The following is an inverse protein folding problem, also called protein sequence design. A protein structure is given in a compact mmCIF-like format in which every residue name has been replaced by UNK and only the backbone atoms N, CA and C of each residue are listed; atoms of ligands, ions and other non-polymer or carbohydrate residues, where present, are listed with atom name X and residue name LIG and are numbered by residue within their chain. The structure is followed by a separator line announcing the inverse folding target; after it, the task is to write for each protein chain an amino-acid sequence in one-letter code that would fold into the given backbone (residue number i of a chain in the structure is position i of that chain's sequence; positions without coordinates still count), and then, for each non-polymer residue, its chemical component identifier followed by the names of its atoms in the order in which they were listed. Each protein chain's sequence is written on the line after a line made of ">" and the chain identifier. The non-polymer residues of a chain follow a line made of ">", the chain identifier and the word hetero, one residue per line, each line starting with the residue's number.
data_IF_233391309026
#
_entry.id   IF_233391309026
#
_cell.length_a   1.000
_cell.length_b   1.000
_cell.length_c   1.000
_cell.angle_alpha   90.00
_cell.angle_beta   90.00
_cell.angle_gamma   90.00
#
_symmetry.space_group_name_H-M   'P 1'
#
loop_
_entity.id
_entity.type
_entity.pdbx_description
1 polymer ?
#
# COMPACT_ATOMS: atom_id res chain seq x y z
N UNK A 1 -17.73 2.67 -10.02
CA UNK A 1 -17.10 0.90 -10.32
C UNK A 1 -17.36 -0.28 -9.21
N UNK A 2 -17.58 -1.28 -9.66
CA UNK A 2 -17.69 -2.54 -8.66
C UNK A 2 -16.95 -2.80 -7.81
N UNK A 3 -16.88 -2.95 -6.61
CA UNK A 3 -16.17 -3.65 -5.45
C UNK A 3 -15.55 -4.87 -5.97
N UNK A 4 -16.26 -5.82 -7.17
CA UNK A 4 -15.66 -7.22 -7.26
C UNK A 4 -14.38 -6.91 -7.98
N UNK A 5 -14.30 -5.77 -9.35
CA UNK A 5 -13.32 -5.31 -10.00
C UNK A 5 -12.26 -4.98 -8.98
N UNK A 6 -12.11 -4.47 -8.30
CA UNK A 6 -11.02 -4.21 -7.22
C UNK A 6 -10.66 -4.62 -6.07
N UNK A 7 -11.11 -6.02 -5.73
CA UNK A 7 -10.75 -6.82 -4.55
C UNK A 7 -11.32 -6.34 -3.36
N UNK A 8 -12.32 -5.76 -3.11
CA UNK A 8 -12.68 -4.74 -1.96
C UNK A 8 -13.78 -5.78 -1.47
N UNK A 9 -14.20 -5.33 -0.35
CA UNK A 9 -15.84 -5.99 0.54
C UNK A 9 -16.47 -5.06 0.56
N UNK A 10 -15.52 -4.01 1.16
CA UNK A 10 -16.36 -2.29 1.35
C UNK A 10 -16.75 -1.63 -0.23
N UNK A 11 -17.93 -1.13 -0.28
CA UNK A 11 -18.18 -0.20 -1.32
C UNK A 11 -17.54 1.21 -0.77
N UNK A 12 -17.31 1.48 0.50
CA UNK A 12 -16.40 2.71 1.12
C UNK A 12 -14.75 2.54 0.92
N UNK A 13 -14.35 1.85 0.72
CA UNK A 13 -12.95 1.16 -0.05
C UNK A 13 -12.64 1.13 -1.35
N UNK A 14 -13.66 1.61 -2.16
CA UNK A 14 -13.78 1.64 -3.29
C UNK A 14 -12.89 3.03 -3.91
N UNK A 15 -11.72 3.45 -4.59
CA UNK A 15 -11.44 4.77 -5.12
C UNK A 15 -11.92 4.76 -6.65
N UNK A 16 -11.76 3.80 -7.21
CA UNK A 16 -11.96 3.95 -8.84
C UNK A 16 -13.35 4.35 -9.11
N UNK A 17 -13.53 5.13 -10.08
CA UNK A 17 -15.56 5.73 -10.72
C UNK A 17 -15.40 5.07 -11.39
N UNK A 18 -14.61 5.48 -12.60
CA UNK A 18 -14.54 4.87 -13.84
C UNK A 18 -13.17 4.37 -14.54
N UNK A 19 -13.54 3.69 -15.75
CA UNK A 19 -11.87 2.86 -16.21
C UNK A 19 -12.44 2.95 -18.07
N UNK A 20 -11.64 2.92 -18.62
CA UNK A 20 -11.43 2.82 -19.96
C UNK A 20 -10.67 2.17 -20.96
N UNK A 21 -10.52 1.24 -22.00
CA UNK A 21 -9.68 1.06 -22.30
C UNK A 21 -8.68 2.24 -23.38
N UNK A 22 -7.31 1.89 -23.22
CA UNK A 22 -6.95 3.24 -23.95
C UNK A 22 -5.39 2.15 -25.18
N UNK A 23 -5.97 1.23 -24.87
CA UNK A 23 -5.19 0.28 -26.06
C UNK A 23 -5.23 -1.08 -25.68
N UNK A 24 -4.44 -2.01 -26.16
CA UNK A 24 -4.29 -3.42 -26.08
C UNK A 24 -4.11 -4.08 -24.63
N UNK A 25 -3.27 -2.95 -24.13
CA UNK A 25 -2.80 -3.24 -22.96
C UNK A 25 -2.53 -2.37 -21.86
N UNK A 26 -3.82 -0.93 -22.46
CA UNK A 26 -3.63 0.10 -21.63
C UNK A 26 -4.74 0.40 -21.40
N UNK A 27 -4.81 1.19 -20.12
CA UNK A 27 -6.58 1.41 -19.29
C UNK A 27 -5.81 2.73 -18.82
N UNK A 28 -7.36 3.03 -18.87
CA UNK A 28 -7.27 4.48 -18.36
C UNK A 28 -8.32 4.27 -17.04
N UNK A 29 -7.86 4.94 -15.89
CA UNK A 29 -8.74 4.78 -14.49
C UNK A 29 -9.44 6.20 -14.00
N UNK A 30 -10.39 6.46 -14.12
CA UNK A 30 -10.34 7.75 -13.15
C UNK A 30 -10.82 6.89 -11.34
N UNK A 31 -10.56 8.09 -10.83
CA UNK A 31 -10.12 7.71 -9.23
C UNK A 31 -11.05 8.99 -8.32
N UNK A 32 -11.46 9.17 -7.50
CA UNK A 32 -11.76 10.07 -6.25
C UNK A 32 -11.50 9.89 -5.14
N UNK A 33 -10.75 10.26 -4.39
CA UNK A 33 -9.48 10.39 -2.96
C UNK A 33 -10.84 11.07 -2.12
N UNK A 34 -10.95 10.63 -1.14
CA UNK A 34 -11.89 11.01 -0.51
C UNK A 34 -11.04 11.72 0.94
N UNK A 35 -11.36 12.72 1.15
CA UNK A 35 -10.76 14.13 2.11
C UNK A 35 -10.79 12.97 3.80
N UNK A 36 -12.17 12.49 4.13
CA UNK A 36 -12.35 12.23 5.31
C UNK A 36 -11.99 10.35 5.48
N UNK A 37 -11.22 9.96 4.58
CA UNK A 37 -10.63 8.63 4.96
C UNK A 37 -9.85 8.25 6.26
N UNK A 38 -9.99 7.32 6.36
CA UNK A 38 -9.13 6.55 8.08
C UNK A 38 -7.47 7.05 7.53
N UNK A 39 -7.01 6.30 6.84
CA UNK A 39 -5.93 6.15 6.31
C UNK A 39 -4.95 6.93 5.39
N UNK A 40 -6.42 7.06 4.09
CA UNK A 40 -6.11 7.58 2.58
C UNK A 40 -6.46 8.88 2.65
N UNK A 41 -7.04 9.95 4.34
CA UNK A 41 -7.64 11.22 3.80
C UNK A 41 -6.77 12.38 3.49
N UNK A 42 -7.02 13.44 3.85
CA UNK A 42 -6.07 14.49 3.64
C UNK A 42 -5.57 15.41 5.33
N UNK A 43 -4.82 15.88 5.43
CA UNK A 43 -4.17 16.43 6.79
C UNK A 43 -4.82 17.90 6.31
N UNK A 44 -4.84 18.58 7.76
CA UNK A 44 -5.44 19.66 7.60
C UNK A 44 -5.30 20.78 6.05
N UNK A 45 -4.38 20.62 5.79
CA UNK A 45 -3.79 21.42 4.96
C UNK A 45 -3.85 20.97 3.30
N UNK A 46 -4.88 20.03 3.47
CA UNK A 46 -5.43 19.05 2.09
C UNK A 46 -4.67 17.81 1.52
N UNK A 47 -3.29 18.12 2.19
CA UNK A 47 -2.35 17.10 1.81
C UNK A 47 -3.34 15.27 1.75
N UNK A 48 -3.52 14.80 0.61
CA UNK A 48 -3.38 13.42 0.99
C UNK A 48 -2.26 11.97 1.65
N UNK A 49 -2.58 11.49 2.52
CA UNK A 49 -1.58 10.31 2.71
C UNK A 49 -1.34 9.93 0.93
N UNK A 50 0.72 9.93 0.80
CA UNK A 50 0.94 9.23 -0.38
C UNK A 50 0.58 8.28 -0.74
N UNK A 51 0.41 6.68 0.20
CA UNK A 51 0.06 5.37 -0.06
C UNK A 51 -1.21 5.50 -0.48
N UNK A 52 -1.97 6.55 -0.76
CA UNK A 52 -3.22 6.36 -1.64
C UNK A 52 -2.92 5.87 -2.89
N UNK A 53 -1.80 6.32 -3.33
CA UNK A 53 -1.36 5.84 -4.71
C UNK A 53 -1.12 4.18 -4.67
N UNK A 54 -0.46 3.52 -3.71
CA UNK A 54 -0.54 2.32 -3.78
C UNK A 54 -1.89 1.66 -3.96
N UNK A 55 -2.30 1.99 -3.34
CA UNK A 55 -3.70 1.31 -3.14
C UNK A 55 -4.53 1.52 -4.43
N UNK A 56 -4.50 2.94 -5.07
CA UNK A 56 -5.21 3.40 -6.26
C UNK A 56 -4.39 2.28 -7.55
N UNK A 57 -3.13 2.12 -7.44
CA UNK A 57 -2.77 1.35 -8.23
C UNK A 57 -2.85 -0.38 -8.11
N UNK A 58 -2.80 -0.62 -6.74
CA UNK A 58 -3.66 -1.93 -6.74
C UNK A 58 -4.91 -2.41 -7.62
N UNK A 59 -6.13 -1.40 -6.97
CA UNK A 59 -7.36 -1.24 -7.15
C UNK A 59 -7.19 -1.62 -8.62
N UNK A 60 -6.63 -0.62 -9.67
CA UNK A 60 -6.82 0.23 -10.76
C UNK A 60 -5.78 -1.30 -11.60
N UNK A 61 -4.53 -1.83 -11.10
CA UNK A 61 -3.62 -3.29 -12.40
C UNK A 61 -4.77 -4.31 -11.78
N UNK A 62 -5.82 -4.75 -11.06
CA UNK A 62 -6.82 -5.95 -10.63
C UNK A 62 -7.86 -5.54 -11.81
N UNK A 63 -8.55 -4.72 -11.82
CA UNK A 63 -9.55 -4.01 -12.48
C UNK A 63 -9.29 -3.99 -14.35
N UNK A 64 -7.90 -3.32 -14.46
CA UNK A 64 -7.73 -3.66 -15.67
C UNK A 64 -7.10 -5.32 -16.27
N UNK A 65 -6.93 -6.36 -15.54
CA UNK A 65 -6.72 -7.25 -15.46
C UNK A 65 -8.03 -8.11 -15.93
N UNK A 66 -9.10 -7.59 -15.34
CA UNK A 66 -10.24 -8.40 -15.34
C UNK A 66 -11.12 -7.62 -17.25
N UNK A 67 -10.82 -6.31 -16.96
CA UNK A 67 -11.27 -5.18 -18.20
C UNK A 67 -10.49 -5.89 -19.28
N UNK A 68 -9.33 -5.97 -19.56
CA UNK A 68 -8.55 -6.29 -20.80
C UNK A 68 -8.36 -7.84 -20.75
N UNK A 69 -8.16 -8.49 -20.13
CA UNK A 69 -7.55 -9.44 -20.38
C UNK A 69 -8.84 -10.97 -19.70
N UNK A 70 -9.91 -10.73 -19.32
CA UNK A 70 -11.13 -11.59 -18.57
C UNK A 70 -10.63 -12.07 -17.90
N UNK A 71 -9.74 -11.43 -16.86
CA UNK A 71 -9.65 -12.56 -15.76
C UNK A 71 -10.62 -12.95 -14.62
N UNK A 72 -11.26 -13.87 -14.65
CA UNK A 72 -12.33 -13.92 -13.21
C UNK A 72 -12.21 -12.86 -12.31
N UNK A 73 -13.08 -12.86 -11.93
CA UNK A 73 -13.67 -11.99 -10.33
C UNK A 73 -12.83 -12.51 -8.74
N UNK A 74 -13.19 -13.99 -8.91
CA UNK A 74 -12.44 -15.01 -8.02
C UNK A 74 -10.85 -15.37 -8.27
N UNK A 75 -10.37 -14.78 -8.91
CA UNK A 75 -8.71 -15.09 -9.14
C UNK A 75 -8.11 -14.77 -7.83
N UNK A 76 -6.91 -15.09 -7.68
CA UNK A 76 -6.26 -14.45 -6.58
C UNK A 76 -5.21 -14.46 -7.32
N UNK A 77 -4.71 -12.24 -6.51
CA UNK A 77 -3.33 -11.93 -6.83
C UNK A 77 -2.30 -11.86 -5.92
N UNK A 78 -1.61 -12.63 -6.28
CA UNK A 78 -0.51 -12.82 -5.94
C UNK A 78 0.65 -11.49 -6.29
N UNK A 79 0.86 -10.85 -5.22
CA UNK A 79 2.03 -9.45 -5.01
C UNK A 79 3.41 -9.96 -4.99
N UNK A 80 4.12 -9.52 -6.45
CA UNK A 80 5.61 -9.91 -6.36
C UNK A 80 6.33 -8.20 -5.71
N UNK A 81 6.05 -7.33 -6.23
CA UNK A 81 6.10 -5.48 -5.98
C UNK A 81 5.15 -4.75 -6.11
N UNK A 82 5.37 -4.06 -5.51
CA UNK A 82 5.08 -2.46 -6.15
C UNK A 82 5.35 -1.44 -5.49
N UNK A 83 5.35 -0.24 -5.96
CA UNK A 83 6.10 1.04 -5.68
C UNK A 83 5.21 2.32 -5.98
N UNK A 84 5.96 3.22 -5.73
CA UNK A 84 5.55 4.54 -6.37
C UNK A 84 6.39 5.79 -5.70
N UNK A 85 6.07 6.80 -6.44
CA UNK A 85 7.11 8.02 -6.70
C UNK A 85 6.05 8.92 -6.66
N UNK A 86 6.20 10.46 -5.31
CA UNK A 86 5.12 11.02 -5.44
C UNK A 86 5.95 12.74 -5.28
N UNK A 87 5.16 13.43 -6.39
CA UNK A 87 5.67 14.59 -6.14
C UNK A 87 4.93 15.94 -5.38
N UNK A 88 5.28 16.06 -4.38
CA UNK A 88 4.59 16.84 -3.47
C UNK A 88 4.05 17.92 -3.94
N UNK A 89 4.81 18.97 -4.60
CA UNK A 89 4.71 20.18 -5.08
C UNK A 89 3.49 19.98 -5.82
N UNK A 90 3.38 18.82 -6.92
CA UNK A 90 2.28 18.79 -7.75
C UNK A 90 0.79 18.10 -7.60
N UNK A 91 1.09 17.28 -6.10
CA UNK A 91 -0.14 16.53 -5.82
C UNK A 91 -1.22 16.95 -5.78
N UNK A 92 -2.78 16.70 -5.65
CA UNK A 92 -3.63 17.13 -5.37
C UNK A 92 -4.01 17.79 -4.57
N UNK A 93 -4.52 19.04 -3.65
CA UNK A 93 -4.98 19.91 -2.43
C UNK A 93 -6.75 19.63 -2.26
N UNK A 94 -6.73 18.71 -1.27
CA UNK A 94 -8.39 18.87 -1.06
C UNK A 94 -8.48 19.30 0.19
N UNK A 95 -8.75 20.39 0.21
CA UNK A 95 -9.54 21.86 1.31
C UNK A 95 -10.83 21.52 1.52
N UNK A 96 -11.27 21.67 0.12
CA UNK A 96 -13.15 21.71 0.03
C UNK A 96 -13.63 20.44 -0.68
N UNK A 97 -12.83 19.92 -1.65
CA UNK A 97 -13.38 19.09 -1.96
C UNK A 97 -12.80 17.42 -2.31
N UNK A 98 -12.88 16.38 -2.29
CA UNK A 98 -12.30 15.51 -2.88
C UNK A 98 -11.27 15.53 -4.07
N UNK A 99 -10.36 14.80 -4.23
CA UNK A 99 -9.33 14.80 -5.04
C UNK A 99 -10.16 13.83 -6.48
N UNK A 100 -10.55 14.68 -7.72
CA UNK A 100 -10.37 13.56 -9.16
C UNK A 100 -9.43 13.36 -9.48
N UNK A 101 -8.73 12.25 -9.72
CA UNK A 101 -6.94 11.63 -10.27
C UNK A 101 -7.51 10.57 -11.56
N UNK A 102 -6.93 11.31 -12.32
CA UNK A 102 -6.51 10.08 -13.46
C UNK A 102 -5.84 9.23 -13.11
N UNK A 103 -5.11 7.61 -13.59
CA UNK A 103 -4.68 6.73 -13.48
C UNK A 103 -3.96 6.03 -14.88
N UNK A 104 -3.14 6.17 -15.21
CA UNK A 104 -3.30 5.37 -16.38
C UNK A 104 -2.06 4.69 -16.57
N UNK A 105 -2.30 3.61 -16.99
CA UNK A 105 -1.60 2.42 -16.81
C UNK A 105 -1.59 1.85 -18.21
N UNK A 106 -0.39 0.98 -18.05
CA UNK A 106 0.20 -0.07 -19.10
C UNK A 106 0.57 -0.99 -18.53
N UNK A 107 0.37 -2.30 -19.34
CA UNK A 107 0.38 -3.81 -18.52
C UNK A 107 1.91 -4.23 -19.57
N UNK A 108 3.00 -4.80 -19.45
CA UNK A 108 3.98 -5.06 -19.82
C UNK A 108 4.39 -6.51 -19.38
N UNK A 109 5.04 -7.34 -19.71
CA UNK A 109 5.71 -8.66 -18.80
C UNK A 109 4.53 -9.74 -19.07
N UNK A 110 3.59 -9.41 -20.25
CA UNK A 110 2.48 -10.02 -19.60
C UNK A 110 2.70 -12.33 -20.24
N UNK A 111 2.38 -12.86 -18.60
CA UNK A 111 3.02 -13.75 -18.75
C UNK A 111 1.34 -14.58 -18.91
N UNK A 112 1.51 -15.79 -20.18
CA UNK A 112 0.61 -16.66 -20.28
C UNK A 112 0.38 -17.75 -20.16
N UNK A 113 -0.31 -18.74 -19.50
CA UNK A 113 -0.41 -20.13 -19.55
C UNK A 113 -1.71 -20.76 -19.89
N UNK A 114 -1.81 -21.61 -20.96
CA UNK A 114 -2.95 -22.23 -21.50
C UNK A 114 -4.07 -20.78 -22.21
N UNK A 115 -3.10 -20.24 -22.78
CA UNK A 115 -3.92 -19.19 -23.62
C UNK A 115 -4.77 -17.56 -22.03
N UNK A 116 -4.52 -17.89 -20.91
CA UNK A 116 -5.11 -17.37 -19.99
C UNK A 116 -3.81 -16.36 -19.13
N UNK A 117 -3.59 -15.29 -19.03
CA UNK A 117 -2.94 -14.19 -18.71
C UNK A 117 -2.27 -14.61 -17.06
N UNK A 118 -1.35 -15.23 -16.43
CA UNK A 118 -1.43 -15.71 -15.34
C UNK A 118 -0.18 -14.71 -14.46
N UNK A 119 0.44 -13.37 -15.32
CA UNK A 119 0.57 -12.39 -14.38
C UNK A 119 1.51 -11.80 -15.16
N UNK A 120 2.02 -10.40 -14.97
CA UNK A 120 1.84 -9.21 -15.50
C UNK A 120 2.67 -8.18 -14.87
N UNK A 121 3.81 -7.65 -15.45
CA UNK A 121 3.95 -6.34 -15.00
C UNK A 121 3.13 -5.11 -15.20
N UNK A 122 2.94 -4.08 -14.45
CA UNK A 122 2.18 -2.87 -14.74
C UNK A 122 3.08 -1.16 -14.46
N UNK A 123 2.87 -0.70 -15.23
CA UNK A 123 3.40 1.20 -15.20
C UNK A 123 2.40 1.76 -15.06
N UNK A 124 2.45 2.79 -14.17
CA UNK A 124 1.38 4.15 -13.76
C UNK A 124 1.63 5.31 -14.03
N UNK A 125 0.98 6.65 -14.44
CA UNK A 125 0.88 7.63 -14.60
C UNK A 125 -0.41 8.33 -13.92
N UNK A 126 -0.17 9.09 -12.56
CA UNK A 126 -1.29 9.47 -11.65
C UNK A 126 -1.03 11.19 -12.42
N UNK A 127 -1.94 11.74 -12.58
CA UNK A 127 -2.21 13.23 -12.95
C UNK A 127 -3.75 13.41 -12.06
N UNK A 128 -3.89 15.23 -12.26
CA UNK A 128 -4.67 15.78 -11.29
C UNK A 128 -4.67 16.83 -11.92
N UNK A 129 -6.01 17.45 -13.04
CA UNK A 129 -5.83 18.05 -13.91
C UNK A 129 -5.09 18.54 -14.93
N UNK A 130 -4.74 16.91 -15.29
CA UNK A 130 -3.96 17.08 -16.82
C UNK A 130 -2.12 17.24 -15.96
N UNK A 131 -2.32 17.74 -14.89
CA UNK A 131 -0.65 17.18 -14.88
C UNK A 131 -0.10 16.14 -13.93
N UNK A 132 1.17 15.92 -14.27
CA UNK A 132 1.50 14.17 -13.38
C UNK A 132 1.76 14.78 -12.13
N UNK A 133 1.76 13.89 -11.31
CA UNK A 133 2.40 14.14 -10.23
C UNK A 133 2.48 13.32 -9.56
N UNK A 134 2.69 11.86 -9.81
CA UNK A 134 3.17 10.41 -9.29
C UNK A 134 3.08 9.70 -10.65
N UNK A 135 3.88 8.78 -10.35
CA UNK A 135 4.22 7.49 -10.72
C UNK A 135 4.57 6.15 -10.02
N UNK A 136 3.52 4.64 -10.82
CA UNK A 136 3.89 4.19 -9.26
C UNK A 136 4.09 2.66 -10.81
N UNK A 137 4.46 1.40 -9.83
CA UNK A 137 4.46 0.29 -10.91
C UNK A 137 4.11 -0.85 -9.82
N UNK A 138 4.09 -1.98 -10.54
CA UNK A 138 3.65 -3.39 -9.88
C UNK A 138 3.95 -4.52 -10.65
N UNK A 139 4.21 -5.48 -10.23
CA UNK A 139 4.57 -7.15 -10.86
C UNK A 139 3.68 -8.02 -9.70
N UNK A 140 2.68 -8.71 -10.38
CA UNK A 140 2.02 -10.03 -10.11
C UNK A 140 1.43 -11.30 -10.80
N UNK A 141 1.27 -11.61 -9.57
CA UNK A 141 1.22 -13.47 -10.73
C UNK A 141 -0.20 -13.43 -9.92
N UNK A 142 -1.30 -14.39 -11.15
CA UNK A 142 -2.80 -14.57 -11.47
C UNK A 142 -2.73 -16.31 -11.07
N UNK A 143 -3.49 -16.22 -9.87
CA UNK A 143 -3.89 -17.68 -9.57
C UNK A 143 -5.11 -18.28 -9.42
N UNK A 144 -5.62 -19.19 -10.04
CA UNK A 144 -6.72 -19.86 -9.55
C UNK A 144 -7.02 -19.75 -7.81
N UNK A 145 -7.96 -20.42 -7.81
CA UNK A 145 -8.07 -20.24 -6.37
C UNK A 145 -7.66 -21.95 -5.69
N UNK A 146 -7.94 -23.14 -6.86
CA UNK A 146 -6.98 -24.37 -6.45
C UNK A 146 -4.99 -23.92 -6.39
N UNK A 147 -4.85 -23.65 -7.01
CA UNK A 147 -3.19 -22.83 -7.39
C UNK A 147 -3.03 -22.45 -6.22
N UNK A 148 -3.79 -21.16 -5.83
CA UNK A 148 -3.59 -20.36 -4.33
C UNK A 148 -3.47 -21.37 -3.05
N UNK A 149 -4.78 -21.78 -2.88
CA UNK A 149 -4.84 -23.53 -2.19
C UNK A 149 -3.88 -24.22 -1.92
N UNK A 150 -2.67 -24.65 -3.22
CA UNK A 150 -2.26 -25.50 -3.50
C UNK A 150 -0.97 -24.50 -2.90
N UNK A 151 -0.56 -23.53 -2.79
CA UNK A 151 0.41 -22.71 -2.62
C UNK A 151 0.71 -22.99 -1.22
N UNK A 152 -0.75 -22.10 -0.85
CA UNK A 152 -0.65 -21.66 0.41
C UNK A 152 -0.68 -23.44 1.87
N UNK A 153 -1.15 -24.15 0.65
CA UNK A 153 -0.64 -25.30 2.01
C UNK A 153 1.02 -26.32 2.20
N UNK A 154 1.58 -25.56 1.41
CA UNK A 154 2.98 -24.86 1.94
C UNK A 154 3.66 -24.38 2.94
N UNK A 155 2.41 -23.21 3.26
CA UNK A 155 2.89 -22.35 4.66
C UNK A 155 3.77 -23.61 5.57
N UNK A 156 4.88 -22.81 6.88
CA UNK A 156 5.47 -23.15 7.55
C UNK A 156 4.08 -23.64 8.40
N UNK A 157 4.17 -24.35 9.27
CA UNK A 157 3.56 -24.63 10.45
C UNK A 157 4.23 -23.71 11.50
N UNK A 158 3.43 -22.64 12.11
CA UNK A 158 4.11 -21.80 12.88
C UNK A 158 4.48 -22.53 14.70
N UNK A 159 5.81 -22.68 14.43
CA UNK A 159 5.64 -23.82 15.44
C UNK A 159 4.68 -23.04 17.00
N UNK A 160 4.37 -23.76 17.82
CA UNK A 160 3.49 -22.42 18.69
C UNK A 160 4.14 -21.58 19.73
N UNK A 161 4.88 -22.37 19.99
CA UNK A 161 6.12 -21.76 20.86
C UNK A 161 6.76 -20.35 20.31
N UNK A 162 6.72 -19.83 18.67
CA UNK A 162 6.76 -18.65 17.77
C UNK A 162 5.80 -17.58 18.17
N UNK A 163 4.56 -17.79 18.74
CA UNK A 163 3.68 -17.11 19.44
C UNK A 163 4.13 -15.74 20.28
N UNK A 164 4.19 -14.88 20.37
CA UNK A 164 4.71 -13.88 20.72
C UNK A 164 4.19 -13.82 22.07
N UNK A 165 4.54 -14.20 23.03
CA UNK A 165 4.32 -14.08 24.24
C UNK A 165 4.99 -12.90 24.99
N UNK A 166 5.01 -11.60 24.20
CA UNK A 166 5.38 -10.68 25.19
C UNK A 166 5.05 -9.55 25.13
N UNK A 167 4.92 -8.57 26.44
CA UNK A 167 4.59 -7.24 26.12
C UNK A 167 4.71 -6.37 24.97
N UNK A 168 4.36 -5.69 24.09
CA UNK A 168 4.44 -5.07 23.08
C UNK A 168 3.98 -3.85 23.65
N UNK A 169 4.31 -2.47 22.91
CA UNK A 169 3.99 -1.06 23.19
C UNK A 169 3.85 -0.52 21.88
N UNK A 170 2.73 0.02 21.84
CA UNK A 170 2.28 0.76 20.18
C UNK A 170 2.97 2.29 20.78
N UNK A 171 3.87 2.79 19.63
CA UNK A 171 4.19 3.91 19.86
C UNK A 171 3.00 5.37 19.92
N UNK A 172 3.16 5.89 20.20
CA UNK A 172 2.27 7.13 19.93
C UNK A 172 1.95 8.02 18.67
N UNK A 173 0.77 8.00 17.86
CA UNK A 173 0.26 8.07 16.52
C UNK A 173 1.07 9.37 15.57
N UNK A 174 1.66 10.20 16.34
CA UNK A 174 2.35 11.40 15.87
C UNK A 174 3.61 11.10 15.92
N UNK A 175 4.37 9.70 16.21
CA UNK A 175 5.51 9.55 16.28
C UNK A 175 5.67 8.77 14.96
N UNK A 176 4.84 7.68 15.07
CA UNK A 176 4.91 7.30 13.32
C UNK A 176 4.12 7.88 12.11
N UNK A 177 3.96 9.26 11.88
CA UNK A 177 2.83 10.42 11.29
C UNK A 177 1.61 10.01 11.31
N UNK A 178 1.08 9.31 12.15
CA UNK A 178 -0.19 9.20 12.31
C UNK A 178 -0.96 9.88 13.04
N UNK A 179 -2.73 10.20 12.99
CA UNK A 179 -3.27 10.86 14.08
C UNK A 179 -4.10 10.21 14.74
N UNK A 180 -4.76 9.43 14.39
CA UNK A 180 -5.53 8.22 15.23
C UNK A 180 -4.43 6.56 15.71
N UNK A 181 -4.57 6.48 16.77
CA UNK A 181 -4.16 5.38 17.80
C UNK A 181 -5.06 4.19 16.76
N UNK A 182 -5.72 3.78 16.27
CA UNK A 182 -6.14 2.42 15.34
C UNK A 182 -5.43 2.63 13.93
N UNK A 183 -4.82 3.62 13.59
CA UNK A 183 -3.91 3.57 12.43
C UNK A 183 -2.51 3.19 12.94
N UNK A 184 -1.67 2.89 13.95
CA UNK A 184 -1.02 2.39 14.10
C UNK A 184 -0.58 1.35 13.68
N UNK A 185 0.36 1.05 12.84
CA UNK A 185 0.56 -0.61 12.03
C UNK A 185 1.50 -1.05 12.41
N UNK A 186 2.65 -0.72 13.94
CA UNK A 186 3.37 -1.49 14.51
C UNK A 186 3.81 -1.13 16.07
N UNK A 187 4.25 -2.09 16.58
CA UNK A 187 4.74 -1.82 17.80
C UNK A 187 6.15 -2.34 18.57
N UNK A 188 6.52 -1.76 19.54
CA UNK A 188 7.83 -2.14 20.14
C UNK A 188 7.82 -3.21 20.93
N UNK A 189 8.50 -4.48 20.83
CA UNK A 189 8.49 -5.10 21.89
C UNK A 189 9.79 -4.83 23.32
N UNK A 190 9.91 -6.14 23.88
CA UNK A 190 10.57 -5.59 25.30
C UNK A 190 12.28 -5.52 24.92
N UNK A 191 12.85 -6.23 23.83
CA UNK A 191 14.14 -5.93 22.88
C UNK A 191 14.00 -4.38 22.13
N UNK A 192 13.40 -3.94 21.91
CA UNK A 192 13.58 -2.72 21.03
C UNK A 192 13.14 -3.01 19.76
N UNK A 193 12.34 -4.14 19.13
CA UNK A 193 12.38 -4.43 18.26
C UNK A 193 10.87 -3.95 17.34
N UNK A 194 11.07 -3.71 16.35
CA UNK A 194 9.64 -2.95 15.47
C UNK A 194 8.88 -4.18 15.24
N UNK A 195 7.75 -4.41 15.47
CA UNK A 195 6.73 -5.47 14.54
C UNK A 195 5.99 -5.10 13.88
N UNK A 196 5.22 -5.44 12.90
CA UNK A 196 4.59 -5.74 12.41
C UNK A 196 3.34 -5.79 12.91
N UNK A 197 2.45 -5.04 13.75
CA UNK A 197 1.42 -4.88 15.20
C UNK A 197 0.38 -4.29 14.93
N UNK A 198 -0.27 -4.04 14.32
CA UNK A 198 -1.89 -3.29 13.99
C UNK A 198 -1.99 -2.53 15.61
N UNK A 199 -2.28 -1.70 16.23
CA UNK A 199 -3.06 -1.36 17.18
C UNK A 199 -4.26 -1.96 16.65
N UNK A 200 -5.63 -1.97 15.65
CA UNK A 200 -6.47 -2.60 15.72
C UNK A 200 -5.94 -3.54 14.28
N UNK A 201 -6.48 -4.71 15.31
CA UNK A 201 -5.55 -6.57 14.82
C UNK A 201 -6.68 -6.59 13.57
N UNK A 202 -8.07 -6.32 13.03
CA UNK A 202 -8.62 -6.36 12.50
C UNK A 202 -9.35 -5.11 11.84
N UNK A 203 -8.01 -4.12 11.37
CA UNK A 203 -8.37 -2.43 10.69
C UNK A 203 -8.71 -2.57 9.54
N UNK A 204 -10.13 -1.89 9.24
CA UNK A 204 -10.98 -2.28 8.33
C UNK A 204 -10.40 -1.60 6.96
N UNK A 205 -9.54 -1.11 6.84
CA UNK A 205 -8.57 -0.93 5.63
C UNK A 205 -7.69 -1.94 4.92
N UNK A 206 -6.98 -2.45 5.96
CA UNK A 206 -5.85 -3.30 5.69
C UNK A 206 -6.76 -4.56 5.96
N UNK A 207 -7.38 -5.14 6.71
CA UNK A 207 -8.35 -6.60 6.44
C UNK A 207 -9.62 -5.80 6.15
N UNK A 208 -9.80 -5.36 5.08
CA UNK A 208 -11.30 -5.04 4.66
C UNK A 208 -12.18 -6.62 4.15
N UNK A 209 -11.50 -7.32 3.99
CA UNK A 209 -11.82 -9.16 3.97
C UNK A 209 -10.94 -9.77 5.20
N UNK A 210 -11.74 -10.90 5.11
CA UNK A 210 -10.19 -12.50 5.68
C UNK A 210 -9.31 -12.17 4.80
N UNK A 211 -8.46 -12.35 5.28
CA UNK A 211 -7.02 -12.70 4.83
C UNK A 211 -6.18 -13.90 5.24
N UNK A 212 -5.46 -14.78 4.69
CA UNK A 212 -4.95 -15.79 5.13
C UNK A 212 -3.03 -15.59 5.45
N UNK A 213 -2.96 -14.27 5.31
CA UNK A 213 -1.78 -13.28 5.37
C UNK A 213 -1.72 -11.82 5.80
N UNK A 214 -0.48 -11.34 6.09
CA UNK A 214 0.05 -9.76 5.96
C UNK A 214 -0.17 -9.33 5.32
N UNK A 215 -1.28 -8.08 4.75
CA UNK A 215 -1.32 -7.86 3.25
C UNK A 215 -0.07 -6.63 3.18
N UNK A 216 -0.19 -6.63 1.71
CA UNK A 216 1.20 -5.72 1.09
C UNK A 216 1.11 -4.41 1.41
N UNK A 217 -0.25 -4.13 1.72
CA UNK A 217 -0.82 -2.35 2.23
C UNK A 217 -0.04 -2.26 3.58
N UNK A 218 -0.39 -3.06 4.72
CA UNK A 218 0.12 -3.20 5.94
C UNK A 218 1.41 -3.04 6.14
N UNK A 219 1.79 -4.14 5.14
CA UNK A 219 3.52 -4.11 5.29
C UNK A 219 4.16 -2.72 5.12
N UNK A 220 3.45 -2.29 3.87
CA UNK A 220 3.88 -0.94 3.29
C UNK A 220 4.00 -0.16 4.58
N UNK A 221 2.80 0.19 4.93
CA UNK A 221 1.87 0.98 6.21
C UNK A 221 3.46 0.64 7.22
N UNK A 222 3.44 -0.36 7.78
CA UNK A 222 4.57 -0.76 8.72
C UNK A 222 6.19 -0.53 8.59
N UNK A 223 6.38 -0.54 7.47
CA UNK A 223 7.82 0.21 6.66
C UNK A 223 8.17 1.57 6.93
N UNK A 224 6.87 2.38 6.61
CA UNK A 224 6.74 3.13 6.65
C UNK A 224 7.24 4.11 8.10
N UNK A 225 6.12 3.76 9.01
CA UNK A 225 5.83 3.80 10.32
C UNK A 225 7.41 3.54 11.06
N UNK A 226 8.17 2.36 10.70
CA UNK A 226 9.13 1.80 10.98
C UNK A 226 10.29 2.90 10.62
N UNK A 227 10.60 3.50 9.84
CA UNK A 227 10.96 4.34 9.04
C UNK A 227 11.41 5.56 10.29
N UNK A 228 10.01 5.86 10.20
CA UNK A 228 10.03 7.05 11.22
C UNK A 228 10.56 7.34 12.52
N UNK A 229 10.18 5.99 13.75
CA UNK A 229 10.73 5.35 14.74
C UNK A 229 12.12 5.20 14.55
N UNK A 230 13.10 4.47 13.32
CA UNK A 230 13.95 4.83 13.33
C UNK A 230 14.96 5.79 13.04
N UNK A 231 14.05 7.15 12.49
CA UNK A 231 15.01 8.48 12.38
C UNK A 231 14.62 9.76 12.94
N UNK A 232 13.30 9.47 12.98
CA UNK A 232 12.62 10.81 14.05
C UNK A 232 12.52 11.78 13.12
N UNK A 233 12.26 11.32 11.99
CA UNK A 233 11.84 12.12 10.90
C UNK A 233 9.95 12.22 10.40
N UNK A 234 9.57 12.76 11.79
CA UNK A 234 8.08 12.97 11.83
C UNK A 234 7.60 13.89 11.00
N UNK A 235 8.25 14.83 11.20
CA UNK A 235 7.82 15.80 9.85
C UNK A 235 7.93 15.85 8.23
N UNK A 236 8.85 14.52 7.66
CA UNK A 236 8.86 14.66 6.70
C UNK A 236 7.91 14.09 5.82
N UNK A 237 8.05 14.34 4.62
CA UNK A 237 6.07 14.38 3.98
C UNK A 237 7.02 12.28 3.38
N UNK A 238 5.89 12.07 3.39
CA UNK A 238 6.22 10.60 2.61
C UNK A 238 6.31 11.00 1.06
N UNK A 239 7.45 10.53 -0.14
CA UNK A 239 6.99 11.02 -1.24
C UNK A 239 7.44 9.32 -2.37
N UNK A 240 7.39 8.06 -1.53
CA UNK A 240 7.66 7.05 -1.92
C UNK A 240 8.11 5.73 -1.52
N UNK A 241 7.60 4.95 -1.78
CA UNK A 241 7.58 3.32 -1.07
C UNK A 241 7.77 2.44 -2.55
N UNK A 242 8.49 1.32 -2.11
CA UNK A 242 9.17 0.51 -2.78
C UNK A 242 9.37 -1.32 -2.24
N UNK A 243 8.21 -1.64 -2.29
CA UNK A 243 7.72 -2.63 -1.37
C UNK A 243 8.38 -4.16 -2.23
N UNK A 244 9.10 -5.03 -2.66
CA UNK A 244 8.78 -6.46 -2.58
C UNK A 244 8.41 -7.43 -1.67
N UNK A 245 8.09 -8.57 -2.09
CA UNK A 245 7.26 -9.52 -1.49
C UNK A 245 8.35 -10.69 -2.00
N UNK A 246 9.32 -11.19 -0.99
CA UNK A 246 9.66 -12.33 -1.34
C UNK A 246 8.93 -14.21 -0.57
N UNK A 247 7.96 -13.43 0.39
CA UNK A 247 7.61 -14.96 0.75
C UNK A 247 6.18 -14.12 1.44
N UNK A 248 5.48 -15.16 1.42
CA UNK A 248 3.83 -13.96 2.41
C UNK A 248 4.29 -14.22 3.99
N UNK A 249 3.74 -13.10 4.15
CA UNK A 249 3.90 -12.56 5.82
C UNK A 249 2.86 -12.93 6.17
N UNK A 250 3.13 -14.09 7.81
CA UNK A 250 1.77 -14.84 8.08
C UNK A 250 1.96 -14.27 9.34
N UNK A 251 0.23 -14.39 9.97
CA UNK A 251 -0.34 -12.92 10.37
C UNK A 251 -0.11 -13.70 11.91
N UNK A 252 0.26 -15.00 12.31
CA UNK A 252 0.49 -15.83 13.27
C UNK A 252 2.24 -15.97 14.27
N UNK A 253 2.48 -15.32 13.18
CA UNK A 253 4.32 -15.10 13.27
C UNK A 253 4.51 -13.80 13.73
N UNK A 254 5.40 -13.26 14.69
CA UNK A 254 6.15 -12.28 14.60
C UNK A 254 6.99 -11.77 13.36
N UNK A 255 6.52 -10.65 13.11
CA UNK A 255 7.07 -9.89 11.57
C UNK A 255 8.52 -8.70 11.74
N UNK A 256 9.62 -9.13 12.42
CA UNK A 256 9.82 -7.54 12.84
C UNK A 256 10.53 -6.45 11.76
N UNK A 257 10.42 -5.15 11.24
CA UNK A 257 10.88 -4.62 10.77
C UNK A 257 12.05 -3.67 11.08
N UNK A 258 13.25 -3.86 10.16
CA UNK A 258 14.24 -3.46 10.59
C UNK A 258 14.28 -2.74 9.21
N UNK A 259 15.56 -1.29 9.98
CA UNK A 259 15.30 -0.09 9.15
C UNK A 259 16.85 0.49 8.88
N UNK A 260 17.52 1.25 7.89
CA UNK A 260 18.45 1.20 7.92
C UNK A 260 18.83 2.73 7.10
N UNK A 261 18.98 3.47 7.62
CA UNK A 261 19.33 5.18 6.73
C UNK A 261 20.40 4.81 5.42
N UNK A 262 19.48 5.03 4.30
CA UNK A 262 20.03 4.81 3.05
C UNK A 262 20.59 6.19 2.31
N UNK A 263 20.62 7.32 3.11
CA UNK A 263 20.49 8.19 2.46
C UNK A 263 19.82 9.62 3.17
N UNK A 264 19.99 10.78 2.60
CA UNK A 264 18.98 12.26 3.05
C UNK A 264 17.86 11.95 3.24
N UNK A 265 17.25 11.27 2.61
CA UNK A 265 15.69 10.79 2.27
C UNK A 265 14.95 9.41 2.15
N UNK A 266 16.26 8.14 2.61
CA UNK A 266 15.66 7.85 2.11
C UNK A 266 16.38 6.39 3.31
N UNK A 267 14.91 5.56 3.41
CA UNK A 267 14.95 4.13 4.43
C UNK A 267 15.14 2.70 3.93
N UNK A 268 16.05 2.08 3.86
CA UNK A 268 16.04 0.87 3.20
C UNK A 268 15.17 0.41 4.32
N UNK A 269 14.41 -0.92 4.02
CA UNK A 269 13.70 -1.81 5.60
C UNK A 269 13.34 -3.13 4.78
N UNK A 270 13.58 -4.05 5.85
CA UNK A 270 13.52 -5.47 5.56
C UNK A 270 12.40 -6.12 6.61
N UNK A 271 11.64 -6.62 6.73
CA UNK A 271 10.63 -7.54 7.02
C UNK A 271 11.13 -9.19 7.01
N UNK A 272 11.20 -9.75 8.61
CA UNK A 272 11.44 -10.94 9.01
C UNK A 272 10.56 -11.63 9.47
N UNK A 273 10.69 -12.89 9.79
CA UNK A 273 9.74 -13.52 10.24
C UNK A 273 10.85 -14.74 10.74
N UNK A 274 11.57 -14.88 12.16
CA UNK A 274 12.52 -15.64 12.56
C UNK A 274 13.77 -15.71 11.15
N UNK A 275 14.48 -16.42 10.56
CA UNK A 275 15.14 -16.21 9.89
C UNK A 275 15.61 -15.91 8.18
N UNK A 276 13.23 -15.91 7.79
CA UNK A 276 12.90 -15.66 6.65
C UNK A 276 12.74 -13.78 6.52
N UNK A 277 13.23 -13.52 5.21
CA UNK A 277 12.94 -12.50 4.68
C UNK A 277 11.92 -12.95 4.11
N UNK A 278 10.34 -11.73 4.45
CA UNK A 278 9.37 -11.79 4.15
C UNK A 278 8.89 -10.63 2.63
N UNK A 279 9.42 -9.76 3.48
CA UNK A 279 9.43 -8.47 2.27
C UNK A 279 10.81 -7.55 2.68
N UNK A 280 11.10 -6.59 1.65
CA UNK A 280 11.92 -5.72 1.79
C UNK A 280 11.71 -4.25 0.83
N UNK A 281 12.37 -3.76 0.62
CA UNK A 281 12.28 -2.05 -0.24
C UNK A 281 12.62 -1.11 0.34
N UNK A 282 12.34 0.28 0.11
CA UNK A 282 12.83 1.31 0.24
C UNK A 282 11.85 2.33 0.64
N UNK A 283 11.43 3.31 1.39
CA UNK A 283 10.73 4.77 1.97
C UNK A 283 11.02 5.38 1.84
N UNK A 284 10.55 6.68 1.34
CA UNK A 284 11.44 7.83 1.09
C UNK A 284 10.47 8.84 1.96
N UNK A 285 11.24 9.51 2.77
CA UNK A 285 10.94 10.80 3.42
C UNK A 285 11.38 12.25 3.35
N UNK A 286 10.87 12.88 2.46
CA UNK A 286 11.43 14.07 2.10
C UNK A 286 11.10 15.17 2.93
N UNK A 287 11.76 16.31 2.97
CA UNK A 287 11.30 17.71 3.93
C UNK A 287 10.02 18.38 2.56
N UNK A 288 9.04 18.68 2.98
CA UNK A 288 8.14 19.37 2.44
C UNK A 288 8.20 20.07 1.52
N UNK A 289 8.13 20.08 0.35
CA UNK A 289 7.92 21.08 -0.95
C UNK A 289 6.82 22.41 -0.86
N UNK A 290 6.12 22.00 0.10
CA UNK A 290 4.95 22.76 0.33
C UNK A 290 5.60 24.04 1.34
N UNK A 291 5.31 25.33 1.28
CA UNK A 291 4.99 25.87 2.28
C UNK A 291 3.34 25.85 3.25
N UNK A 292 3.54 26.51 4.37
CA UNK A 292 2.49 26.60 4.92
C UNK A 292 1.38 27.47 4.22
N UNK A 293 0.39 26.66 3.74
CA UNK A 293 -0.83 27.26 3.42
C UNK A 293 -1.29 28.88 3.97
N UNK A 294 -1.50 30.04 3.50
CA UNK A 294 -1.85 31.23 4.08
C UNK A 294 -3.16 30.67 4.69
N UNK A 295 -3.87 30.50 6.13
CA UNK A 295 -5.13 30.50 6.14
C UNK A 295 -5.84 31.82 5.65
N UNK A 296 -6.83 31.07 4.37
CA UNK A 296 -7.30 32.78 4.64
C UNK A 296 -8.21 33.66 5.43
N UNK A 297 -7.43 34.44 5.97
CA UNK A 297 -8.53 35.42 6.46
C UNK A 297 -9.97 35.23 6.76
N UNK A 298 -10.91 34.83 7.28
CA UNK A 298 -12.08 34.97 7.40
C UNK A 298 -12.66 36.40 7.20
N UNK A 299 -13.29 37.07 6.60
CA UNK A 299 -13.97 38.28 6.42
C UNK A 299 -15.73 37.86 6.86
#
# INVERSE_FOLDING_TARGET
>A
MSRDLVHRASVAEVLLTAAARTGPDGIAVAAQWPRGHSVFGCDLRGRHDSTVVLETMRQAGICGAHLLYEVPTDAQFVMANIGYRWQDARAPLSLTAPADVTCQLTYTDLRRRRGAVDGFAVAASFSHQGAVFAEAHGRGRILTASQYSALRSRRPVGHPAASFVGEVRHPAPAAVGRRREEDVAVAVDGQGRVLVSPRHPAHPVYYDHPLDHVPGLLLAEAAQQAARLHTGWVDRVLVGCELFSAAFTEPDLPAAVECTVAGDECVDFVVRQGAQVTAHGQVRLSPSARGLPRVPEQR
#
